data_IF_436713105155
#
_entry.id   IF_436713105155
#
_cell.length_a   1.000
_cell.length_b   1.000
_cell.length_c   1.000
_cell.angle_alpha   90.00
_cell.angle_beta   90.00
_cell.angle_gamma   90.00
#
_symmetry.space_group_name_H-M   'P 1'
#
loop_
_entity.id
_entity.type
_entity.pdbx_description
1 polymer ?
#
# COMPACT_ATOMS: atom_id res chain seq x y z
N UNK A 1 -8.40 14.39 4.03
CA UNK A 1 -8.20 13.26 2.87
C UNK A 1 -7.29 12.17 3.85
N UNK A 2 -7.88 10.68 3.61
CA UNK A 2 -7.10 9.95 4.41
C UNK A 2 -5.91 9.34 3.13
N UNK A 3 -4.57 9.11 3.59
CA UNK A 3 -3.32 8.79 3.02
C UNK A 3 -3.25 7.05 3.12
N UNK A 4 -3.20 6.91 1.40
CA UNK A 4 -3.35 4.64 1.50
C UNK A 4 -2.00 4.69 0.34
N UNK A 5 -1.44 3.77 0.63
CA UNK A 5 -0.29 2.96 0.19
C UNK A 5 -0.46 1.82 -0.22
N UNK A 6 -0.35 1.40 -1.28
CA UNK A 6 -0.71 0.07 -1.99
C UNK A 6 0.57 -1.09 -2.41
N UNK A 7 0.04 -2.11 -1.33
CA UNK A 7 1.42 -3.33 -1.98
C UNK A 7 0.67 -4.36 -2.30
N UNK A 8 1.16 -4.81 -3.41
CA UNK A 8 1.34 -6.07 -4.13
C UNK A 8 2.64 -5.87 -4.68
N UNK A 9 2.94 -7.60 -5.02
CA UNK A 9 4.35 -8.18 -5.93
C UNK A 9 3.55 -8.44 -7.25
N UNK A 10 2.58 -7.68 -7.52
CA UNK A 10 2.34 -7.75 -8.74
C UNK A 10 1.68 -6.42 -9.75
N UNK A 11 2.60 -5.86 -10.36
CA UNK A 11 2.22 -4.17 -10.25
C UNK A 11 0.81 -4.10 -11.21
N UNK A 12 0.50 -5.19 -11.86
CA UNK A 12 -0.81 -5.42 -12.49
C UNK A 12 -2.58 -5.32 -11.30
N UNK A 13 -1.98 -5.80 -10.39
CA UNK A 13 -2.91 -5.50 -9.40
C UNK A 13 -3.14 -4.06 -8.66
N UNK A 14 -1.75 -3.59 -8.65
CA UNK A 14 -1.48 -1.86 -8.13
C UNK A 14 -2.93 -1.38 -9.17
N UNK A 15 -2.73 -1.03 -9.99
CA UNK A 15 -2.73 -0.55 -11.74
C UNK A 15 -4.14 -0.82 -11.39
N UNK A 16 -4.85 -2.38 -11.15
CA UNK A 16 -6.34 -1.94 -11.21
C UNK A 16 -7.21 -1.66 -10.20
N UNK A 17 -6.13 -1.69 -8.52
CA UNK A 17 -7.15 -1.39 -7.83
C UNK A 17 -7.64 0.44 -7.47
N UNK A 18 -6.33 0.92 -8.26
CA UNK A 18 -5.92 2.38 -8.66
C UNK A 18 -7.11 2.89 -9.83
N UNK A 19 -7.40 2.40 -10.56
CA UNK A 19 -8.39 2.47 -11.56
C UNK A 19 -9.72 2.08 -10.96
N UNK A 20 -10.19 1.26 -10.30
CA UNK A 20 -11.27 0.38 -9.77
C UNK A 20 -11.77 1.63 -8.46
N UNK A 21 -10.96 1.76 -7.95
CA UNK A 21 -11.75 2.77 -6.75
C UNK A 21 -11.87 4.18 -6.79
N UNK A 22 -12.72 4.82 -6.39
CA UNK A 22 -12.96 6.09 -6.30
C UNK A 22 -12.24 6.62 -5.31
N UNK A 23 -11.22 6.97 -5.13
CA UNK A 23 -10.65 7.15 -3.92
C UNK A 23 -11.22 8.60 -3.68
N UNK A 24 -10.78 9.39 -4.17
CA UNK A 24 -10.95 10.65 -4.47
C UNK A 24 -12.54 10.78 -3.15
N UNK A 25 -13.61 10.06 -3.60
CA UNK A 25 -14.99 10.02 -3.49
C UNK A 25 -15.26 9.35 -2.23
N UNK A 26 -14.04 8.80 -1.35
CA UNK A 26 -13.97 8.05 -0.17
C UNK A 26 -13.24 9.28 1.16
N UNK A 27 -12.92 10.49 0.11
CA UNK A 27 -12.13 10.68 0.65
C UNK A 27 -10.29 10.11 1.12
N UNK A 28 -10.02 9.68 0.17
CA UNK A 28 -9.00 9.38 -0.04
C UNK A 28 -7.87 9.11 -0.70
N UNK A 29 -6.39 9.06 -0.57
CA UNK A 29 -5.52 9.68 -1.58
C UNK A 29 -4.60 8.50 -1.57
N UNK A 30 -4.16 8.14 -3.11
CA UNK A 30 -2.86 7.26 -3.16
C UNK A 30 -1.80 7.62 -3.11
N UNK A 31 -0.64 7.42 -2.13
CA UNK A 31 0.10 8.47 -1.87
C UNK A 31 1.19 7.48 -2.52
N UNK A 32 1.28 6.28 -2.43
CA UNK A 32 2.67 5.39 -2.75
C UNK A 32 2.37 3.90 -3.21
N UNK A 33 2.91 3.27 -3.76
CA UNK A 33 2.73 1.70 -4.16
C UNK A 33 3.95 1.04 -3.90
N UNK A 34 3.80 -0.25 -3.40
CA UNK A 34 5.32 -0.85 -3.25
C UNK A 34 4.76 -2.33 -3.85
N UNK A 35 6.09 -2.89 -4.46
CA UNK A 35 6.17 -3.77 -5.50
C UNK A 35 6.53 -4.86 -4.12
N UNK A 36 6.92 -5.06 -3.20
CA UNK A 36 7.60 -6.30 -2.02
C UNK A 36 7.71 -4.97 -0.58
N UNK A 37 7.77 -5.96 0.05
CA UNK A 37 8.27 -5.60 1.56
C UNK A 37 8.83 -4.60 1.76
N UNK A 38 10.31 -4.41 1.52
CA UNK A 38 11.47 -3.61 1.35
C UNK A 38 10.59 -2.29 0.97
N UNK A 39 10.32 -2.30 -0.20
CA UNK A 39 9.66 -0.66 -0.53
C UNK A 39 8.67 -0.37 0.43
N UNK A 40 7.72 -1.66 0.46
CA UNK A 40 6.83 -0.99 1.66
C UNK A 40 7.36 -0.46 2.78
N UNK A 41 8.46 -0.85 3.53
CA UNK A 41 8.44 -0.52 4.51
C UNK A 41 9.71 0.96 4.66
N UNK A 42 10.19 1.20 3.43
CA UNK A 42 10.84 2.37 2.96
C UNK A 42 9.54 3.68 3.01
N UNK A 43 8.63 3.12 2.34
CA UNK A 43 7.14 4.39 2.10
C UNK A 43 6.50 4.05 3.35
N UNK A 44 6.36 3.46 4.79
CA UNK A 44 5.72 3.60 5.69
C UNK A 44 6.82 4.69 6.97
N UNK A 45 8.22 4.50 6.60
CA UNK A 45 8.97 5.37 7.06
C UNK A 45 9.13 7.26 6.62
N UNK A 46 8.47 6.87 5.21
CA UNK A 46 8.64 8.21 4.72
C UNK A 46 7.23 8.90 4.40
N UNK A 47 6.15 8.08 4.55
CA UNK A 47 4.61 9.13 4.10
C UNK A 47 4.18 8.75 5.00
N UNK A 48 4.32 8.00 6.04
CA UNK A 48 3.47 7.71 6.99
C UNK A 48 1.76 7.67 7.07
N UNK A 49 1.50 6.24 6.47
CA UNK A 49 -0.46 6.65 5.56
C UNK A 49 -0.97 6.20 6.61
N UNK A 50 -1.94 6.48 6.65
CA UNK A 50 -2.98 6.21 7.23
C UNK A 50 -3.24 4.51 6.77
N UNK A 51 -3.94 4.46 6.17
CA UNK A 51 -3.91 3.00 5.82
C UNK A 51 -3.53 2.60 4.35
N UNK A 52 -2.83 1.14 4.61
CA UNK A 52 -2.15 0.17 4.26
C UNK A 52 -3.17 -0.90 3.79
N UNK A 53 -3.25 -1.10 2.25
CA UNK A 53 -3.77 -2.29 1.44
C UNK A 53 -2.39 -3.03 1.02
N UNK A 54 -2.18 -4.32 1.21
CA UNK A 54 -0.89 -4.90 1.08
C UNK A 54 -1.93 -6.37 0.95
N UNK A 55 -0.75 -7.09 0.05
CA UNK A 55 -1.21 -8.81 -0.26
C UNK A 55 0.06 -8.80 -0.67
N UNK A 56 1.57 -8.85 0.02
CA UNK A 56 2.34 -8.96 -0.47
C UNK A 56 2.75 -10.10 0.67
N UNK A 57 3.72 -11.02 0.27
CA UNK A 57 4.55 -12.24 0.46
C UNK A 57 5.67 -11.39 1.01
N UNK A 58 6.17 -11.71 2.33
CA UNK A 58 7.55 -11.28 2.92
C UNK A 58 8.04 -12.29 3.89
N UNK A 59 8.75 -12.84 2.76
CA UNK A 59 9.51 -14.00 3.73
C UNK A 59 10.10 -13.89 5.12
N UNK A 60 10.71 -12.46 5.44
CA UNK A 60 11.28 -12.04 6.49
C UNK A 60 10.41 -11.42 7.32
N UNK A 61 9.59 -10.97 7.26
CA UNK A 61 8.58 -10.14 8.21
C UNK A 61 7.14 -11.09 7.77
N UNK A 62 5.91 -10.85 8.44
CA UNK A 62 4.74 -11.30 8.10
C UNK A 62 4.39 -9.98 8.21
N UNK A 63 2.94 -9.88 6.84
CA UNK A 63 2.02 -8.79 6.82
C UNK A 63 1.32 -8.10 8.36
N UNK A 64 1.36 -8.56 9.50
CA UNK A 64 1.03 -8.59 10.56
C UNK A 64 1.68 -7.67 11.33
N UNK A 65 3.44 -7.97 10.94
CA UNK A 65 4.37 -7.05 11.61
C UNK A 65 4.63 -6.03 10.98
N UNK A 66 4.23 -5.76 9.66
CA UNK A 66 3.94 -4.30 8.99
C UNK A 66 2.96 -3.69 9.44
N UNK A 67 1.93 -4.36 9.36
CA UNK A 67 0.36 -3.58 10.05
C UNK A 67 0.21 -3.45 11.42
N UNK A 68 1.27 -3.63 11.88
CA UNK A 68 1.30 -3.03 13.71
C UNK A 68 2.42 -1.53 13.84
#
# INVERSE_FOLDING_TARGET
MYRIIIADDEPLIIRGLKKMMEWGKMDTEVVGEAEDGEQLLNLLDTLEPDIIISDISMPEKTGLDVLK
#
